data_IF_129003664612
#
_entry.id   IF_129003664612
#
_cell.length_a   1.000
_cell.length_b   1.000
_cell.length_c   1.000
_cell.angle_alpha   90.00
_cell.angle_beta   90.00
_cell.angle_gamma   90.00
#
_symmetry.space_group_name_H-M   'P 1'
#
loop_
_entity.id
_entity.type
_entity.pdbx_description
1 polymer ?
#
# COMPACT_ATOMS: atom_id res chain seq x y z
N UNK A 1 -3.48 -4.48 -9.78
CA UNK A 1 -5.02 -4.56 -9.89
C UNK A 1 -5.08 -5.04 -10.88
N UNK A 2 -6.36 -5.51 -11.02
CA UNK A 2 -7.44 -6.45 -12.24
C UNK A 2 -7.49 -5.19 -13.37
N UNK A 3 -6.85 -5.50 -14.64
CA UNK A 3 -7.56 -4.12 -15.34
C UNK A 3 -8.57 -3.59 -15.24
N UNK A 4 -8.65 -2.36 -15.18
CA UNK A 4 -10.16 -1.52 -15.13
C UNK A 4 -10.84 -2.10 -16.08
N UNK A 5 -12.21 -2.09 -15.84
CA UNK A 5 -12.96 -2.81 -16.92
C UNK A 5 -13.22 -1.79 -18.21
N UNK A 6 -12.88 -2.27 -18.94
CA UNK A 6 -13.11 -0.78 -20.31
C UNK A 6 -14.70 -0.69 -20.35
N UNK A 7 -15.02 0.42 -19.85
CA UNK A 7 -16.15 0.76 -19.97
C UNK A 7 -16.69 1.35 -21.51
N UNK A 8 -17.72 1.43 -22.07
CA UNK A 8 -18.30 2.12 -22.93
C UNK A 8 -18.75 3.44 -22.49
N UNK A 9 -18.55 4.88 -23.57
CA UNK A 9 -19.24 5.83 -22.88
C UNK A 9 -20.25 6.37 -21.73
N UNK A 10 -21.55 5.28 -21.86
CA UNK A 10 -22.49 5.21 -21.22
C UNK A 10 -22.35 4.79 -19.57
N UNK A 11 -21.59 3.90 -19.60
CA UNK A 11 -21.07 3.61 -18.76
C UNK A 11 -19.80 3.88 -17.81
N UNK A 12 -19.60 4.63 -18.27
CA UNK A 12 -18.37 5.42 -17.97
C UNK A 12 -19.39 6.66 -17.11
N UNK A 13 -20.10 7.27 -17.80
CA UNK A 13 -21.03 8.70 -17.52
C UNK A 13 -21.87 8.01 -16.20
N UNK A 14 -22.42 6.93 -16.31
CA UNK A 14 -23.00 6.11 -15.11
C UNK A 14 -21.55 5.68 -13.46
N UNK A 15 -20.74 5.46 -13.76
CA UNK A 15 -19.60 5.51 -13.00
C UNK A 15 -19.83 6.64 -12.26
N UNK A 16 -19.27 7.98 -13.28
CA UNK A 16 -19.58 9.26 -12.45
C UNK A 16 -19.81 9.38 -12.21
N UNK A 17 -21.30 9.61 -12.54
CA UNK A 17 -22.74 10.07 -11.91
C UNK A 17 -22.56 9.26 -10.54
N UNK A 18 -22.44 7.93 -10.59
CA UNK A 18 -22.55 7.24 -9.16
C UNK A 18 -21.42 8.18 -7.51
N UNK A 19 -20.20 8.31 -8.44
CA UNK A 19 -18.89 9.18 -7.38
C UNK A 19 -19.71 10.40 -7.46
N UNK A 20 -20.25 11.06 -8.38
CA UNK A 20 -20.92 12.55 -7.94
C UNK A 20 -21.39 12.85 -6.80
N UNK A 21 -22.65 11.78 -6.89
CA UNK A 21 -24.04 11.49 -6.34
C UNK A 21 -23.84 11.08 -4.71
N UNK A 22 -23.45 9.91 -4.94
CA UNK A 22 -23.32 8.79 -3.98
C UNK A 22 -21.85 8.47 -3.35
N UNK A 23 -20.51 8.99 -4.05
CA UNK A 23 -19.39 8.75 -3.51
C UNK A 23 -18.83 9.89 -2.64
N UNK A 24 -18.46 11.06 -3.79
CA UNK A 24 -17.66 12.20 -3.25
C UNK A 24 -18.50 13.13 -2.25
N UNK A 25 -19.93 13.32 -1.87
CA UNK A 25 -20.24 14.29 -0.82
C UNK A 25 -20.67 13.30 0.13
N UNK A 26 -20.11 11.88 0.35
CA UNK A 26 -19.82 11.16 1.57
C UNK A 26 -18.82 10.84 1.85
N UNK A 27 -17.48 10.99 1.07
CA UNK A 27 -16.38 10.81 1.29
C UNK A 27 -15.69 10.75 2.75
N UNK A 28 -16.08 11.46 3.54
CA UNK A 28 -15.74 12.08 5.09
C UNK A 28 -16.54 12.22 5.64
N UNK A 29 -18.06 11.74 5.12
CA UNK A 29 -18.88 11.57 6.70
C UNK A 29 -19.30 10.07 6.94
N UNK A 30 -18.32 9.11 7.52
CA UNK A 30 -18.08 7.92 7.85
C UNK A 30 -18.33 8.15 9.28
N UNK A 31 -18.86 7.01 10.29
CA UNK A 31 -18.83 6.29 11.23
C UNK A 31 -20.23 7.36 11.76
N UNK A 32 -19.72 8.25 12.80
CA UNK A 32 -19.89 9.15 13.56
C UNK A 32 -20.99 10.75 12.92
N UNK A 33 -19.95 10.75 11.61
CA UNK A 33 -20.34 12.08 10.61
C UNK A 33 -21.35 11.47 9.95
N UNK A 34 -22.22 10.20 9.67
CA UNK A 34 -22.77 9.78 8.90
C UNK A 34 -24.23 10.16 9.38
N UNK A 35 -25.13 10.70 8.55
CA UNK A 35 -26.24 11.05 8.17
C UNK A 35 -27.38 10.12 7.15
N UNK A 36 -28.44 9.51 7.52
CA UNK A 36 -29.20 9.10 6.52
C UNK A 36 -29.93 9.53 5.48
N UNK A 37 -30.57 10.85 5.78
CA UNK A 37 -31.51 10.77 5.47
C UNK A 37 -31.07 12.37 4.42
N UNK A 38 -29.74 13.00 4.56
CA UNK A 38 -29.39 13.01 2.83
C UNK A 38 -28.34 12.29 1.97
N UNK A 39 -28.08 10.94 2.55
CA UNK A 39 -27.97 9.68 1.91
C UNK A 39 -29.43 9.05 1.32
N UNK A 40 -30.10 9.30 1.69
CA UNK A 40 -31.37 8.63 1.15
C UNK A 40 -31.71 9.73 -0.13
N UNK A 41 -31.64 10.77 -0.28
CA UNK A 41 -32.05 12.14 -0.96
C UNK A 41 -31.26 11.73 -2.18
N UNK A 42 -29.72 11.53 -1.89
CA UNK A 42 -28.70 11.46 -2.90
C UNK A 42 -29.01 9.58 -3.96
N UNK A 43 -29.36 8.80 -2.97
CA UNK A 43 -30.09 7.93 -3.93
C UNK A 43 -31.22 8.05 -4.88
N UNK A 44 -31.98 8.79 -4.61
CA UNK A 44 -33.43 9.03 -5.41
C UNK A 44 -32.65 9.85 -6.46
N UNK A 45 -31.74 10.64 -6.50
CA UNK A 45 -31.34 11.49 -7.56
C UNK A 45 -30.52 10.26 -8.64
N UNK A 46 -29.44 9.72 -7.60
CA UNK A 46 -28.89 8.53 -8.63
C UNK A 46 -29.40 7.77 -9.10
N UNK A 47 -30.62 7.24 -8.60
CA UNK A 47 -31.82 6.61 -9.30
C UNK A 47 -32.55 7.36 -10.67
N UNK A 48 -32.73 8.18 -10.42
CA UNK A 48 -33.36 8.71 -11.93
C UNK A 48 -32.12 9.36 -13.07
N UNK A 49 -30.88 9.74 -12.53
CA UNK A 49 -30.03 9.70 -13.68
C UNK A 49 -29.34 8.75 -13.88
N UNK A 50 -29.12 7.58 -13.09
CA UNK A 50 -29.43 6.09 -14.09
C UNK A 50 -30.30 5.51 -14.70
N UNK A 51 -31.32 6.02 -14.57
CA UNK A 51 -32.99 5.58 -15.48
C UNK A 51 -32.13 6.51 -16.73
N UNK A 52 -32.53 7.47 -16.08
CA UNK A 52 -31.57 8.65 -17.94
C UNK A 52 -30.96 7.91 -18.62
N UNK A 53 -29.78 7.61 -18.50
CA UNK A 53 -28.44 6.95 -18.79
C UNK A 53 -28.99 5.69 -19.68
N UNK A 54 -29.95 5.02 -19.37
CA UNK A 54 -30.47 3.75 -19.70
C UNK A 54 -30.06 2.74 -19.08
N UNK A 55 -30.31 3.16 -17.72
CA UNK A 55 -29.23 1.83 -16.31
C UNK A 55 -30.41 1.78 -15.63
N UNK A 56 -31.69 0.80 -15.76
CA UNK A 56 -32.70 1.12 -14.89
C UNK A 56 -31.98 0.32 -13.43
N UNK A 57 -31.34 -0.95 -13.63
CA UNK A 57 -30.35 -1.71 -13.39
C UNK A 57 -28.81 -1.45 -13.32
N UNK A 58 -28.47 -0.55 -12.42
CA UNK A 58 -26.79 0.45 -12.40
C UNK A 58 -25.92 -0.80 -11.95
N UNK A 59 -26.23 -1.66 -11.03
CA UNK A 59 -25.55 -2.92 -10.30
C UNK A 59 -25.00 -3.51 -11.50
N UNK A 60 -25.43 -4.24 -12.32
CA UNK A 60 -24.98 -4.82 -13.56
C UNK A 60 -23.51 -4.15 -14.21
N UNK A 61 -23.84 -2.96 -13.97
CA UNK A 61 -22.13 -2.02 -14.04
C UNK A 61 -21.40 -1.93 -13.29
N UNK A 62 -21.83 -0.96 -12.16
CA UNK A 62 -21.60 -0.61 -11.10
C UNK A 62 -20.74 -2.30 -9.95
N UNK A 63 -21.55 -3.50 -10.20
CA UNK A 63 -20.81 -4.59 -9.59
C UNK A 63 -19.70 -5.16 -9.99
N UNK A 64 -19.27 -4.72 -11.10
CA UNK A 64 -17.38 -4.83 -11.36
C UNK A 64 -16.43 -4.14 -11.34
N UNK A 65 -17.27 -2.84 -10.02
CA UNK A 65 -16.35 -2.36 -8.93
C UNK A 65 -16.70 -2.83 -8.08
N UNK A 66 -17.42 -3.38 -7.53
CA UNK A 66 -17.91 -3.96 -6.40
C UNK A 66 -18.77 -3.66 -5.99
N UNK A 67 -20.14 -2.65 -6.29
CA UNK A 67 -20.66 -1.80 -5.74
C UNK A 67 -21.93 -2.29 -6.41
N UNK A 68 -22.79 -3.74 -5.64
CA UNK A 68 -24.08 -4.59 -5.81
C UNK A 68 -25.18 -3.76 -5.09
N UNK A 69 -25.53 -3.00 -4.34
CA UNK A 69 -26.96 -2.46 -3.80
C UNK A 69 -26.55 -1.03 -3.80
N UNK A 70 -27.46 -0.43 -3.34
CA UNK A 70 -27.66 0.63 -2.32
C UNK A 70 -27.32 0.74 -1.17
N UNK A 71 -27.67 -0.40 -0.54
CA UNK A 71 -27.39 -0.44 0.77
C UNK A 71 -26.28 -1.59 1.21
N UNK A 72 -25.34 -1.94 0.59
CA UNK A 72 -24.16 -2.01 0.20
C UNK A 72 -23.11 -1.20 0.02
N UNK A 73 -23.33 -0.09 -1.00
CA UNK A 73 -23.10 0.91 -0.96
C UNK A 73 -22.98 2.00 0.45
N UNK A 74 -24.06 2.47 0.67
CA UNK A 74 -24.18 2.70 2.55
C UNK A 74 -23.44 2.50 3.52
N UNK A 75 -23.24 0.55 3.81
CA UNK A 75 -22.65 0.33 4.72
C UNK A 75 -21.00 0.66 4.43
N UNK A 76 -20.61 0.55 3.27
CA UNK A 76 -19.18 0.73 2.65
C UNK A 76 -18.70 2.54 2.95
N UNK A 77 -19.70 3.34 2.49
CA UNK A 77 -19.34 4.73 2.94
C UNK A 77 -19.55 4.87 3.94
N UNK A 78 -20.59 4.85 4.92
CA UNK A 78 -20.32 4.81 6.33
C UNK A 78 -19.88 4.04 7.33
N UNK A 79 -18.74 2.91 6.86
CA UNK A 79 -17.86 1.95 7.48
C UNK A 79 -16.54 2.91 7.17
N UNK A 80 -16.21 3.86 6.18
CA UNK A 80 -15.45 4.82 5.50
C UNK A 80 -14.27 3.96 5.24
N UNK A 81 -12.96 4.62 5.29
CA UNK A 81 -11.77 4.11 4.01
C UNK A 81 -11.06 2.92 5.20
N UNK A 82 -10.64 2.11 5.03
CA UNK A 82 -9.36 1.66 6.40
C UNK A 82 -8.51 2.89 7.48
N UNK A 83 -8.72 2.88 8.42
CA UNK A 83 -7.85 3.38 9.36
C UNK A 83 -6.81 4.32 8.77
N UNK A 84 -5.92 3.33 8.77
CA UNK A 84 -4.61 3.90 8.10
C UNK A 84 -4.50 5.07 6.67
N UNK A 85 -5.90 4.88 6.38
CA UNK A 85 -5.90 5.97 5.18
C UNK A 85 -6.24 7.08 5.31
N UNK A 86 -6.99 6.95 7.10
CA UNK A 86 -7.48 8.20 7.51
C UNK A 86 -6.53 9.28 8.07
N UNK A 87 -7.41 10.77 7.63
CA UNK A 87 -6.21 11.77 7.71
C UNK A 87 -6.01 11.69 9.77
N UNK A 88 -4.43 12.06 9.59
CA UNK A 88 -3.92 11.95 11.16
C UNK A 88 -3.84 10.87 11.84
N UNK A 89 -3.98 9.51 10.95
CA UNK A 89 -3.31 7.99 11.34
C UNK A 89 -2.01 8.18 11.76
N UNK A 90 -1.54 7.27 12.50
CA UNK A 90 0.02 6.56 12.58
C UNK A 90 -0.25 5.45 13.14
N UNK A 91 0.78 4.89 12.56
CA UNK A 91 1.44 3.64 12.63
C UNK A 91 1.35 3.13 14.21
N UNK A 92 1.21 2.19 14.61
CA UNK A 92 1.08 1.68 15.97
C UNK A 92 2.76 0.80 16.32
N UNK A 93 3.43 0.77 14.93
CA UNK A 93 4.75 0.35 15.01
C UNK A 93 5.76 1.67 15.48
N UNK A 94 5.65 3.00 14.85
CA UNK A 94 6.09 4.10 15.41
C UNK A 94 6.48 3.71 16.69
N UNK A 95 7.98 4.24 16.58
CA UNK A 95 9.17 4.06 18.17
C UNK A 95 9.09 2.83 18.55
N UNK A 96 8.96 1.61 17.79
CA UNK A 96 8.97 -0.04 18.64
C UNK A 96 10.28 0.00 17.37
N UNK A 97 10.88 -1.06 18.54
CA UNK A 97 12.33 -1.33 17.73
C UNK A 97 12.31 -2.79 16.56
N UNK A 98 12.80 -2.55 15.37
CA UNK A 98 12.84 -4.41 14.30
C UNK A 98 14.19 -4.24 14.17
N UNK A 99 14.40 -5.28 13.69
CA UNK A 99 15.84 -5.89 13.72
C UNK A 99 16.02 -6.52 12.41
N UNK A 100 16.04 -5.43 11.36
CA UNK A 100 15.83 -6.03 9.50
C UNK A 100 16.80 -7.25 9.48
N UNK A 101 17.60 -7.62 10.32
CA UNK A 101 18.40 -8.55 9.36
C UNK A 101 17.95 -9.78 10.27
N UNK A 102 17.73 -9.77 11.40
CA UNK A 102 16.67 -10.79 11.82
C UNK A 102 15.37 -11.50 11.21
N UNK A 103 14.67 -9.73 10.82
CA UNK A 103 13.87 -10.12 10.04
C UNK A 103 13.72 -10.90 8.66
N UNK A 104 15.15 -10.85 7.83
CA UNK A 104 15.39 -11.36 6.65
C UNK A 104 15.67 -12.38 6.40
N UNK A 105 16.24 -12.99 7.74
CA UNK A 105 17.35 -14.15 7.96
C UNK A 105 16.06 -15.19 7.96
N UNK A 106 14.81 -14.77 8.18
CA UNK A 106 13.38 -16.04 7.83
C UNK A 106 13.01 -16.00 6.44
N UNK A 107 13.26 -15.17 6.34
CA UNK A 107 12.95 -15.02 4.10
C UNK A 107 13.81 -16.00 3.50
N UNK A 108 13.62 -16.09 2.39
CA UNK A 108 14.39 -16.47 1.43
C UNK A 108 15.12 -15.31 0.79
N UNK A 109 16.28 -15.55 0.56
CA UNK A 109 16.49 -14.39 -0.63
C UNK A 109 16.53 -14.20 -1.59
N UNK A 110 16.61 -13.62 -2.86
CA UNK A 110 16.14 -14.23 -4.04
C UNK A 110 16.92 -13.13 -5.07
N UNK A 111 17.14 -11.62 -5.13
CA UNK A 111 17.62 -11.22 -5.77
C UNK A 111 18.83 -10.08 -5.51
N UNK A 112 19.92 -9.15 -5.89
CA UNK A 112 20.40 -8.57 -5.06
C UNK A 112 21.62 -9.00 -4.68
N UNK A 113 22.51 -8.01 -3.30
CA UNK A 113 23.35 -8.24 -2.75
C UNK A 113 23.09 -8.65 -1.57
N UNK A 114 23.19 -9.76 -0.99
CA UNK A 114 22.54 -10.08 0.47
C UNK A 114 22.66 -9.49 1.76
N UNK A 115 21.59 -8.78 2.15
CA UNK A 115 21.46 -7.78 2.88
C UNK A 115 22.68 -8.38 4.35
N UNK A 116 23.44 -7.30 4.96
CA UNK A 116 24.58 -7.60 6.16
C UNK A 116 23.90 -7.32 7.56
N UNK A 117 22.86 -6.02 7.28
CA UNK A 117 22.75 -5.28 8.67
C UNK A 117 23.32 -4.41 8.82
N UNK A 118 24.28 -3.94 8.32
CA UNK A 118 25.42 -2.75 8.86
C UNK A 118 24.97 -1.42 8.81
N UNK A 119 24.06 -1.45 7.90
CA UNK A 119 23.30 0.04 7.70
C UNK A 119 22.82 0.49 8.72
N UNK A 120 22.79 1.90 9.19
CA UNK A 120 21.93 2.37 10.67
C UNK A 120 20.86 2.67 9.84
N UNK A 121 20.44 2.71 8.05
CA UNK A 121 19.32 3.69 7.67
C UNK A 121 18.76 2.69 6.89
N UNK A 122 17.70 1.56 7.46
CA UNK A 122 16.90 0.82 6.38
C UNK A 122 15.57 0.81 6.17
N UNK A 123 15.28 0.59 4.79
CA UNK A 123 14.11 0.81 4.06
C UNK A 123 13.60 -0.64 4.00
N UNK A 124 12.75 -1.00 4.67
CA UNK A 124 11.68 -2.49 4.71
C UNK A 124 10.78 -2.24 3.15
N UNK A 125 10.39 -2.61 2.28
CA UNK A 125 9.60 -2.40 1.66
C UNK A 125 9.16 -3.92 1.55
N UNK A 126 7.25 -4.02 1.55
CA UNK A 126 6.44 -5.21 1.80
C UNK A 126 5.31 -4.36 0.28
N UNK A 127 5.81 -6.04 -0.51
CA UNK A 127 4.92 -5.90 -1.76
C UNK A 127 4.34 -7.16 -2.00
N UNK A 128 4.17 -7.11 -3.83
CA UNK A 128 3.85 -8.74 -3.91
C UNK A 128 3.83 -8.05 -5.90
N UNK A 129 4.17 -9.41 -5.87
CA UNK A 129 4.69 -8.81 -7.76
C UNK A 129 3.34 -8.94 -8.35
N UNK A 130 1.88 -9.34 -7.98
CA UNK A 130 0.61 -8.77 -8.69
C UNK A 130 0.16 -7.05 -8.47
N UNK A 131 0.86 -6.68 -7.23
CA UNK A 131 0.45 -5.40 -7.26
C UNK A 131 1.04 -4.26 -8.19
N UNK A 132 0.16 -3.48 -9.15
CA UNK A 132 0.26 -2.63 -10.12
C UNK A 132 1.00 -1.33 -9.43
N UNK A 133 0.91 -0.68 -8.32
CA UNK A 133 0.99 0.30 -7.32
C UNK A 133 2.77 -0.58 -6.87
N UNK A 134 3.18 -1.53 -6.30
CA UNK A 134 4.16 -1.73 -6.08
C UNK A 134 5.37 -1.53 -7.48
N UNK A 135 4.55 -2.28 -8.38
CA UNK A 135 5.67 -2.23 -9.85
C UNK A 135 6.22 -0.79 -10.27
N UNK A 136 5.17 0.14 -10.37
CA UNK A 136 5.24 1.72 -10.35
C UNK A 136 6.05 2.24 -9.13
N UNK A 137 6.13 1.81 -8.10
CA UNK A 137 7.06 2.30 -6.86
C UNK A 137 8.53 1.31 -7.16
N UNK A 138 9.01 0.53 -7.31
CA UNK A 138 9.97 -0.44 -7.83
C UNK A 138 11.11 0.60 -8.61
N UNK A 139 11.13 0.95 -10.19
CA UNK A 139 12.13 1.71 -10.03
C UNK A 139 12.20 2.97 -9.01
N UNK A 140 11.40 3.88 -8.72
CA UNK A 140 12.10 5.07 -7.86
C UNK A 140 13.08 4.27 -6.39
N UNK A 141 12.46 3.54 -5.95
CA UNK A 141 12.84 3.10 -4.80
C UNK A 141 14.52 2.12 -5.36
N UNK A 142 14.49 1.75 -6.58
CA UNK A 142 15.90 0.82 -7.03
C UNK A 142 16.85 2.61 -7.07
N UNK A 143 16.09 3.85 -7.92
CA UNK A 143 17.09 4.88 -7.99
C UNK A 143 17.46 5.29 -6.58
N UNK A 144 16.69 5.10 -5.48
CA UNK A 144 16.92 5.85 -3.83
C UNK A 144 17.69 4.79 -3.13
N UNK A 145 17.91 3.38 -3.93
CA UNK A 145 19.11 2.06 -3.38
C UNK A 145 20.15 3.02 -3.60
N UNK A 146 20.32 3.25 -5.44
CA UNK A 146 21.68 3.80 -6.57
C UNK A 146 22.23 4.80 -5.68
N UNK A 147 21.19 6.27 -4.78
CA UNK A 147 21.53 7.38 -4.45
C UNK A 147 21.73 7.19 -3.88
N UNK A 148 21.48 6.78 -2.23
CA UNK A 148 22.11 6.49 -0.97
C UNK A 148 22.94 5.27 -1.02
N UNK A 149 23.57 4.81 -1.91
CA UNK A 149 24.10 3.14 -1.79
C UNK A 149 25.32 3.39 -0.78
N UNK A 150 25.47 2.51 0.30
CA UNK A 150 26.37 2.51 1.55
C UNK A 150 26.02 3.31 2.64
N UNK A 151 24.97 4.02 2.71
CA UNK A 151 24.58 4.66 3.20
C UNK A 151 23.01 4.22 4.01
N UNK A 152 21.84 4.08 2.82
CA UNK A 152 21.01 3.21 3.18
C UNK A 152 20.92 2.10 2.76
N UNK A 153 19.82 1.32 3.69
CA UNK A 153 19.63 -0.20 2.57
C UNK A 153 18.08 -0.43 2.43
N UNK A 154 17.56 -0.44 1.26
CA UNK A 154 16.79 -1.25 0.80
C UNK A 154 16.57 -2.11 0.35
N UNK A 155 15.32 -2.67 1.30
CA UNK A 155 15.32 -4.46 1.60
C UNK A 155 13.81 -4.07 1.15
N UNK A 156 13.57 -5.06 -0.27
CA UNK A 156 11.73 -5.42 -0.32
C UNK A 156 11.83 -6.96 0.42
N UNK A 157 10.71 -7.30 0.63
CA UNK A 157 10.39 -8.56 1.11
C UNK A 157 9.03 -8.55 0.43
N UNK A 158 8.89 -9.35 -0.21
CA UNK A 158 7.70 -10.31 -1.24
C UNK A 158 6.75 -11.19 -0.38
N UNK A 159 5.62 -10.67 -0.34
CA UNK A 159 4.63 -11.79 -0.30
C UNK A 159 3.47 -12.60 -0.81
N UNK A 160 3.17 -12.88 -1.50
CA UNK A 160 1.85 -13.22 -2.64
C UNK A 160 0.92 -13.47 -2.08
N UNK A 161 1.03 -13.67 -0.75
CA UNK A 161 0.02 -13.68 0.18
C UNK A 161 -0.62 -13.12 1.44
N UNK A 162 -0.35 -11.63 1.20
CA UNK A 162 0.08 -10.76 2.34
C UNK A 162 -1.11 -10.28 2.62
N UNK A 163 -2.46 -10.49 1.88
CA UNK A 163 -3.35 -9.36 2.75
C UNK A 163 -4.22 -11.49 3.07
N UNK A 164 -3.96 -12.20 3.05
CA UNK A 164 -4.60 -13.63 3.45
C UNK A 164 -3.95 -14.40 4.19
N UNK A 165 -4.07 -15.50 4.57
CA UNK A 165 -3.71 -16.80 5.28
C UNK A 165 -1.99 -16.64 4.52
N UNK A 166 -1.12 -16.98 4.83
CA UNK A 166 0.24 -17.01 4.14
C UNK A 166 0.40 -18.98 3.51
N UNK A 167 0.93 -19.14 2.40
CA UNK A 167 1.11 -19.80 0.99
C UNK A 167 2.54 -20.40 1.10
N UNK A 168 2.88 -21.21 0.55
CA UNK A 168 4.69 -21.42 0.64
C UNK A 168 4.25 -20.46 -1.09
N UNK A 169 5.95 -19.80 -0.79
CA UNK A 169 6.33 -18.61 -1.98
C UNK A 169 6.81 -19.91 -2.82
N UNK A 170 5.99 -18.75 -3.82
CA UNK A 170 6.05 -19.25 -5.44
C UNK A 170 7.57 -18.90 -5.63
N UNK A 171 8.73 -18.88 -5.71
CA UNK A 171 9.93 -17.89 -5.70
C UNK A 171 10.24 -18.16 -7.81
N UNK A 172 9.92 -19.03 -8.10
CA UNK A 172 9.89 -19.43 -9.51
C UNK A 172 8.81 -18.21 -10.07
N UNK A 173 7.78 -17.90 -9.71
CA UNK A 173 6.80 -16.39 -10.35
C UNK A 173 7.67 -15.55 -9.54
N UNK A 174 8.42 -15.41 -8.90
CA UNK A 174 9.13 -14.13 -8.30
C UNK A 174 10.26 -13.60 -9.37
N UNK A 175 11.00 -14.42 -9.21
CA UNK A 175 12.25 -14.74 -10.41
C UNK A 175 11.43 -14.53 -11.89
N UNK A 176 10.67 -14.89 -12.71
CA UNK A 176 10.28 -14.33 -13.82
C UNK A 176 9.67 -12.89 -13.49
N UNK A 177 9.50 -12.34 -12.60
CA UNK A 177 8.47 -11.12 -12.51
C UNK A 177 9.88 -10.37 -12.49
N UNK A 178 10.84 -10.31 -11.63
CA UNK A 178 11.88 -9.65 -11.41
C UNK A 178 12.37 -9.94 -13.16
N UNK A 179 12.46 -10.76 -13.87
CA UNK A 179 13.32 -10.69 -15.10
C UNK A 179 12.61 -10.12 -15.96
N UNK A 180 11.22 -10.07 -15.84
CA UNK A 180 10.51 -8.92 -16.76
C UNK A 180 10.69 -7.39 -16.53
N UNK A 181 10.81 -7.21 -15.18
CA UNK A 181 10.88 -6.31 -14.20
C UNK A 181 12.36 -5.52 -13.60
N UNK A 182 13.49 -6.16 -14.48
CA UNK A 182 15.01 -5.94 -14.28
C UNK A 182 15.48 -3.93 -13.74
N UNK A 183 14.36 -3.51 -14.23
CA UNK A 183 14.96 -2.01 -14.69
C UNK A 183 14.51 -1.63 -13.23
N UNK A 184 12.95 -2.26 -12.89
CA UNK A 184 12.43 -1.86 -11.28
C UNK A 184 12.87 -2.05 -10.00
N UNK A 185 13.22 -3.19 -10.11
CA UNK A 185 13.88 -3.91 -8.54
C UNK A 185 15.51 -4.41 -8.97
N UNK A 186 15.98 -2.62 -8.68
CA UNK A 186 17.51 -3.32 -8.91
C UNK A 186 17.97 -3.61 -7.18
N UNK A 187 17.32 -3.59 -6.19
CA UNK A 187 17.84 -3.14 -4.68
C UNK A 187 17.56 -4.88 -4.42
N UNK A 188 18.24 -5.02 -2.74
CA UNK A 188 18.23 -6.40 -2.28
C UNK A 188 16.41 -7.09 -2.39
N UNK A 189 16.32 -8.21 -2.64
CA UNK A 189 15.24 -8.90 -2.62
C UNK A 189 14.99 -10.35 -1.63
N UNK A 190 14.33 -10.13 -0.84
CA UNK A 190 13.47 -11.48 -0.15
C UNK A 190 11.82 -11.69 -0.31
N UNK A 191 11.85 -13.16 -0.27
CA UNK A 191 10.65 -13.79 -0.34
C UNK A 191 10.30 -13.98 0.91
N UNK A 192 9.24 -13.48 1.74
CA UNK A 192 8.77 -13.85 2.74
C UNK A 192 7.70 -15.76 2.28
N UNK A 193 8.48 -16.21 3.53
CA UNK A 193 8.04 -17.79 3.03
C UNK A 193 7.07 -18.40 4.05
N UNK A 194 6.28 -19.45 3.76
CA UNK A 194 5.14 -19.86 4.31
C UNK A 194 5.01 -19.68 5.72
N UNK A 195 5.60 -19.37 6.70
CA UNK A 195 5.96 -19.18 7.87
C UNK A 195 5.18 -17.66 8.25
N UNK A 196 5.47 -16.72 6.84
CA UNK A 196 4.28 -15.65 6.99
C UNK A 196 5.25 -14.54 8.21
N UNK A 197 6.67 -14.76 8.28
CA UNK A 197 7.30 -14.35 9.71
C UNK A 197 7.31 -12.77 9.21
N UNK A 198 7.91 -12.31 7.89
CA UNK A 198 8.34 -10.92 8.07
C UNK A 198 7.06 -10.05 8.37
N UNK A 199 5.62 -10.84 7.42
CA UNK A 199 4.05 -10.18 7.31
C UNK A 199 3.73 -10.27 8.86
N UNK A 200 3.95 -11.82 9.67
CA UNK A 200 3.40 -11.55 10.75
C UNK A 200 3.66 -10.47 11.91
N UNK A 201 4.96 -10.22 11.97
CA UNK A 201 5.97 -9.64 12.93
C UNK A 201 5.95 -8.09 12.61
N UNK A 202 5.95 -7.69 11.54
CA UNK A 202 6.24 -6.05 11.08
C UNK A 202 5.16 -6.14 10.00
N UNK A 203 5.04 -6.34 9.27
CA UNK A 203 4.09 -5.63 8.31
C UNK A 203 2.18 -5.50 8.93
N UNK A 204 1.97 -6.73 9.22
CA UNK A 204 0.40 -6.60 10.36
C UNK A 204 0.53 -6.08 11.66
N UNK A 205 1.33 -5.77 12.32
CA UNK A 205 1.74 -4.85 13.84
C UNK A 205 1.82 -3.42 13.11
N UNK A 206 2.62 -3.08 11.84
CA UNK A 206 2.40 -2.07 11.15
C UNK A 206 1.25 -1.18 11.13
N UNK A 207 -0.13 -2.06 10.90
CA UNK A 207 -1.05 -1.06 10.90
C UNK A 207 -2.17 -0.63 9.39
N UNK A 208 -0.71 -0.64 8.91
CA UNK A 208 -0.66 0.03 7.08
C UNK A 208 -1.21 -1.70 6.58
N UNK A 209 -2.65 -1.12 5.83
CA UNK A 209 -3.50 -2.37 5.19
C UNK A 209 -3.49 -2.15 3.41
N UNK A 210 -2.21 -1.32 3.33
CA UNK A 210 -2.27 -1.26 1.56
C UNK A 210 -0.77 -2.44 1.21
N UNK A 211 -0.37 -2.39 0.28
CA UNK A 211 1.14 -2.18 -0.08
C UNK A 211 1.16 -1.30 -1.59
N UNK A 212 2.14 -0.69 -2.20
CA UNK A 212 3.64 -1.00 -1.12
C UNK A 212 3.43 -0.36 0.03
N UNK A 213 4.33 -0.67 0.85
CA UNK A 213 4.38 -0.77 2.70
C UNK A 213 5.66 -0.31 2.82
N UNK A 214 6.31 1.04 3.15
CA UNK A 214 7.42 0.87 3.84
C UNK A 214 7.45 1.33 4.94
N UNK A 215 8.40 0.86 5.97
CA UNK A 215 8.94 1.15 7.07
C UNK A 215 10.05 1.38 7.07
N UNK A 216 10.22 2.30 7.64
CA UNK A 216 12.01 3.26 7.56
C UNK A 216 12.20 2.91 9.03
N UNK A 217 13.37 2.21 9.74
CA UNK A 217 14.09 1.44 10.74
C UNK A 217 15.13 2.46 10.32
N UNK A 218 15.56 3.23 11.54
CA UNK A 218 16.45 4.13 11.87
C UNK A 218 17.96 3.70 13.24
N UNK A 219 18.62 2.79 13.27
CA UNK A 219 19.30 2.48 14.35
C UNK A 219 18.48 1.04 15.14
N UNK A 220 17.80 0.59 14.94
CA UNK A 220 16.81 -0.41 14.78
C UNK A 220 15.37 0.21 15.25
N UNK A 221 14.98 1.39 15.44
CA UNK A 221 13.57 1.99 15.66
C UNK A 221 13.29 2.54 14.00
N UNK A 222 11.60 2.51 14.39
CA UNK A 222 10.73 2.40 12.98
C UNK A 222 10.42 4.15 13.25
N UNK A 223 10.65 4.38 12.49
CA UNK A 223 10.24 6.24 11.93
C UNK A 223 9.03 6.68 11.26
N UNK A 224 9.20 5.82 10.21
CA UNK A 224 8.25 5.81 9.34
C UNK A 224 7.33 4.42 9.16
N UNK A 225 6.06 4.68 8.90
CA UNK A 225 5.69 3.79 7.87
C UNK A 225 4.37 3.87 6.97
N UNK A 226 4.12 3.58 6.07
CA UNK A 226 3.74 4.26 5.04
C UNK A 226 3.37 3.92 3.40
N UNK A 227 3.00 4.74 2.49
CA UNK A 227 3.25 4.48 0.99
C UNK A 227 4.33 5.13 0.71
N UNK A 228 5.19 4.55 -0.47
CA UNK A 228 6.00 5.46 -0.83
C UNK A 228 6.41 6.99 -1.35
N UNK A 229 4.85 7.16 -1.71
CA UNK A 229 4.10 8.84 -2.06
C UNK A 229 3.63 9.69 -0.76
N UNK A 230 3.36 8.76 0.51
CA UNK A 230 2.79 9.78 1.60
C UNK A 230 3.90 10.22 2.19
N UNK A 231 5.10 11.17 1.88
CA UNK A 231 6.16 11.91 2.92
C UNK A 231 7.34 11.16 3.23
N UNK A 232 7.24 9.89 2.95
CA UNK A 232 8.51 8.79 3.09
C UNK A 232 9.56 9.34 2.26
N UNK A 233 10.25 10.30 1.81
CA UNK A 233 11.38 10.50 1.05
C UNK A 233 12.08 12.27 2.22
N UNK A 234 10.74 12.87 2.40
CA UNK A 234 11.07 14.07 3.29
C UNK A 234 11.56 13.32 4.72
N UNK A 235 10.86 12.20 5.09
CA UNK A 235 11.26 11.52 6.47
C UNK A 235 12.65 11.08 6.17
N UNK A 236 13.00 10.44 5.34
CA UNK A 236 14.20 9.47 4.73
C UNK A 236 15.16 10.73 5.09
N UNK A 237 15.11 12.00 4.44
CA UNK A 237 16.80 12.80 4.04
C UNK A 237 16.79 13.75 5.62
N UNK A 238 15.66 13.35 5.93
CA UNK A 238 15.46 14.04 7.82
C UNK A 238 16.66 13.33 8.75
N UNK A 239 16.05 12.05 8.43
CA UNK A 239 17.00 11.20 9.35
C UNK A 239 18.39 10.95 8.90
N UNK A 240 18.40 11.06 7.66
CA UNK A 240 19.81 11.21 6.84
C UNK A 240 20.56 12.52 7.42
N UNK A 241 20.46 13.88 7.60
CA UNK A 241 20.63 14.81 8.30
C UNK A 241 20.59 15.18 8.94
N UNK A 242 20.33 14.25 10.69
CA UNK A 242 20.09 14.51 11.70
C UNK A 242 21.32 13.31 11.85
N UNK A 243 21.49 11.96 11.69
CA UNK A 243 22.95 11.12 11.43
C UNK A 243 24.02 11.81 11.02
N UNK A 244 24.23 12.49 10.20
CA UNK A 244 25.41 13.28 9.46
C UNK A 244 25.67 14.46 10.91
N UNK A 245 24.63 14.85 11.28
CA UNK A 245 25.02 15.95 12.31
C UNK A 245 25.69 15.22 13.50
N UNK A 246 25.09 13.99 13.97
CA UNK A 246 25.62 13.42 15.35
C UNK A 246 26.81 12.79 14.86
N UNK A 247 27.27 12.73 13.39
CA UNK A 247 28.67 12.14 13.25
C UNK A 247 29.73 13.39 13.19
N UNK A 248 29.35 14.35 13.00
CA UNK A 248 29.79 15.66 12.96
C UNK A 248 30.38 16.51 14.51
N UNK A 249 29.69 15.75 15.27
CA UNK A 249 29.91 16.02 16.71
C UNK A 249 30.04 15.39 17.50
N UNK A 250 30.79 13.65 16.90
CA UNK A 250 32.06 12.56 17.66
C UNK A 250 32.97 13.05 17.23
N UNK A 251 33.99 13.36 16.17
CA UNK A 251 34.85 14.03 15.44
C UNK A 251 35.42 15.53 15.96
#
# INVERSE_FOLDING_TARGET
>A
MAPQPELTESETQLFEAYHRVLNEPFAEKYEDLWEDEPFDRAVEEFKALSEELGFPDPFKVLGQFRITSYEQAREDLKRGPPMCFRPGWRSPLLGERVDPLTLVQKCRHVSGPVFQGTQRVVVLDFWASWCGPCEEAGPALSDLADEFEGQVAVVGINNESIFGETKEANVERLVDFLEEHRGGFRYTIYIDTDDGFAKESVYKPAGYRGIPCLVLVVDGEVIYVGSPQDGFRETLEKALELIANESALEE
#
